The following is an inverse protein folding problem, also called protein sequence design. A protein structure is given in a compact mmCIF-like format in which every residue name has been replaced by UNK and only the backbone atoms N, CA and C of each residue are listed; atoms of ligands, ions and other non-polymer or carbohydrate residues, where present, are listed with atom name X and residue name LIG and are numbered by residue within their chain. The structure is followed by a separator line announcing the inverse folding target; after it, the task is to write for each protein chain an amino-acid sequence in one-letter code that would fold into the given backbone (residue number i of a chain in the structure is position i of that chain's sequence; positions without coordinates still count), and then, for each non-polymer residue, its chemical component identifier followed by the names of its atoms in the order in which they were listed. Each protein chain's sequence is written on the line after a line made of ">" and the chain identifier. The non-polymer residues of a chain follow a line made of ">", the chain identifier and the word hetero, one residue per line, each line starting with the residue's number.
data_IF_983912728647
#
_entry.id   IF_983912728647
#
_cell.length_a   1.000
_cell.length_b   1.000
_cell.length_c   1.000
_cell.angle_alpha   90.00
_cell.angle_beta   90.00
_cell.angle_gamma   90.00
#
_symmetry.space_group_name_H-M   'P 1'
#
loop_
_entity.id
_entity.type
_entity.pdbx_description
1 polymer ?
#
# COMPACT_ATOMS: atom_id res chain seq x y z
N UNK A 1 -10.01 6.18 -13.91
CA UNK A 1 -10.11 4.94 -13.65
C UNK A 1 -9.59 4.57 -12.37
N UNK A 2 -10.74 3.72 -11.41
CA UNK A 2 -10.74 3.45 -10.15
C UNK A 2 -9.72 2.08 -10.08
N UNK A 3 -8.73 2.40 -9.14
CA UNK A 3 -7.43 0.78 -9.28
C UNK A 3 -8.69 -0.13 -8.40
N UNK A 4 -9.12 0.56 -7.55
CA UNK A 4 -9.73 -0.59 -6.02
C UNK A 4 -10.86 -1.60 -6.80
N UNK A 5 -11.74 -0.60 -7.67
CA UNK A 5 -12.94 -1.26 -8.22
C UNK A 5 -12.41 -2.49 -9.23
N UNK A 6 -11.23 -2.72 -9.79
CA UNK A 6 -10.31 -3.66 -10.19
C UNK A 6 -9.73 -4.52 -9.62
N UNK A 7 -10.11 -4.33 -7.78
CA UNK A 7 -9.52 -5.10 -7.19
C UNK A 7 -8.15 -5.14 -7.04
N UNK A 8 -6.98 -3.87 -7.88
CA UNK A 8 -5.87 -3.81 -7.46
C UNK A 8 -5.35 -3.85 -5.50
N UNK A 9 -4.33 -3.83 -5.54
CA UNK A 9 -3.44 -4.23 -4.11
C UNK A 9 -2.90 -2.54 -4.40
N UNK A 10 -3.73 -1.71 -3.49
CA UNK A 10 -2.90 0.09 -3.46
C UNK A 10 -1.83 0.23 -2.28
N UNK A 11 -1.69 1.41 -2.29
CA UNK A 11 -1.02 1.87 -0.62
C UNK A 11 -0.99 3.33 -1.04
N UNK A 12 -1.62 3.83 0.55
CA UNK A 12 -1.52 4.81 0.85
C UNK A 12 -0.60 5.61 1.67
N UNK A 13 0.06 6.81 0.80
CA UNK A 13 1.17 7.48 1.36
C UNK A 13 0.92 8.46 2.20
N UNK A 14 1.12 9.21 3.38
CA UNK A 14 0.80 10.50 4.00
C UNK A 14 1.48 10.93 5.19
N UNK A 15 2.04 11.83 5.64
CA UNK A 15 2.30 12.21 7.15
C UNK A 15 1.58 11.51 7.90
N UNK A 16 0.58 11.79 7.94
CA UNK A 16 -0.63 11.76 8.88
C UNK A 16 -0.86 10.13 8.73
N UNK A 17 -0.54 9.36 9.89
CA UNK A 17 -0.49 8.15 10.28
C UNK A 17 -2.13 7.58 10.90
N UNK A 18 -2.71 8.55 11.22
CA UNK A 18 -4.30 8.81 11.89
C UNK A 18 -5.18 8.77 10.47
N UNK A 19 -4.58 9.58 9.44
CA UNK A 19 -5.76 9.33 8.53
C UNK A 19 -5.19 7.99 7.72
N UNK A 20 -3.46 7.72 7.31
CA UNK A 20 -3.64 6.37 6.88
C UNK A 20 -4.26 5.29 7.06
N UNK A 21 -4.69 5.52 8.54
CA UNK A 21 -5.22 4.12 9.07
C UNK A 21 -6.83 4.19 8.62
N UNK A 22 -7.28 5.71 8.79
CA UNK A 22 -8.85 5.45 8.37
C UNK A 22 -8.97 5.74 6.98
N UNK A 23 -7.85 5.52 6.16
CA UNK A 23 -8.10 5.31 4.55
C UNK A 23 -8.34 4.13 4.02
N UNK A 24 -7.16 3.11 4.68
CA UNK A 24 -6.91 1.50 4.89
C UNK A 24 -7.65 0.93 5.31
N UNK A 25 -8.97 1.36 6.52
CA UNK A 25 -10.19 0.42 7.05
C UNK A 25 -10.80 1.01 6.13
N UNK A 26 -11.43 2.07 5.17
CA UNK A 26 -12.20 2.40 4.56
C UNK A 26 -12.01 1.21 3.34
N UNK A 27 -10.97 1.34 3.02
CA UNK A 27 -10.59 0.81 1.25
C UNK A 27 -10.91 -0.40 1.85
N UNK A 28 -10.00 -1.41 2.40
CA UNK A 28 -10.43 -2.50 3.08
C UNK A 28 -12.26 -2.99 3.17
N UNK A 29 -12.80 -2.23 4.06
CA UNK A 29 -14.37 -2.44 3.87
C UNK A 29 -15.09 -2.28 2.63
N UNK A 30 -14.52 -1.54 1.89
CA UNK A 30 -15.22 -0.64 0.45
C UNK A 30 -15.35 -2.02 -0.44
N UNK A 31 -13.97 -1.97 -0.63
CA UNK A 31 -13.53 -2.54 -1.80
C UNK A 31 -12.82 -4.42 -1.58
N UNK A 32 -12.84 -4.59 -0.26
CA UNK A 32 -11.97 -5.87 -0.12
C UNK A 32 -11.06 -6.81 -0.51
N UNK A 33 -10.33 -5.17 -0.79
CA UNK A 33 -8.82 -5.02 -1.63
C UNK A 33 -7.79 -5.50 -0.11
N UNK A 34 -6.65 -5.61 -0.34
CA UNK A 34 -5.52 -5.20 0.64
C UNK A 34 -4.78 -3.90 0.13
N UNK A 35 -5.35 -2.98 1.32
CA UNK A 35 -4.19 -1.91 1.38
C UNK A 35 -3.34 -1.62 2.66
N UNK A 36 -2.27 -0.82 2.11
CA UNK A 36 -1.56 -0.93 3.79
C UNK A 36 -0.78 0.55 3.25
N UNK A 37 -0.77 1.00 4.35
CA UNK A 37 0.09 2.45 5.01
C UNK A 37 1.14 2.44 4.92
N UNK A 38 1.91 3.34 4.40
CA UNK A 38 3.16 3.72 4.73
C UNK A 38 3.42 5.16 5.14
N UNK A 39 3.59 5.67 6.46
CA UNK A 39 3.76 7.28 6.62
C UNK A 39 5.13 8.23 5.86
N UNK A 40 5.02 8.50 4.69
CA UNK A 40 5.74 9.11 4.11
C UNK A 40 5.97 10.70 3.98
N UNK A 41 6.56 11.56 4.27
CA UNK A 41 6.57 12.87 4.06
C UNK A 41 7.24 13.07 2.63
N UNK A 42 5.98 13.33 1.69
CA UNK A 42 5.75 13.57 0.25
C UNK A 42 7.65 14.18 -0.43
N UNK A 43 7.62 15.81 0.61
CA UNK A 43 8.30 16.11 0.24
C UNK A 43 10.16 16.03 0.38
N UNK A 44 10.62 15.13 1.20
CA UNK A 44 11.38 14.54 1.21
C UNK A 44 11.68 13.57 0.11
N UNK A 45 12.49 13.73 -0.98
CA UNK A 45 12.92 12.99 -1.71
C UNK A 45 13.61 11.39 -1.47
N UNK A 46 14.61 11.18 -0.23
CA UNK A 46 15.07 10.23 -0.44
C UNK A 46 13.64 9.24 0.41
N UNK A 47 13.49 9.74 1.42
CA UNK A 47 12.02 9.13 1.74
C UNK A 47 10.85 8.24 1.08
N UNK A 48 11.01 9.20 -0.06
CA UNK A 48 9.85 8.36 -1.00
C UNK A 48 10.70 7.81 -1.53
N UNK A 49 11.96 7.76 -2.08
CA UNK A 49 12.65 6.52 -2.83
C UNK A 49 12.65 5.29 -2.03
N UNK A 50 13.10 5.44 -0.52
CA UNK A 50 12.86 4.32 0.48
C UNK A 50 11.98 3.99 0.52
N UNK A 51 10.67 4.13 0.76
CA UNK A 51 9.29 4.22 0.65
C UNK A 51 9.40 3.26 -0.89
N UNK A 52 9.53 3.77 -2.08
CA UNK A 52 8.89 3.27 -3.21
C UNK A 52 9.83 1.39 -3.12
N UNK A 53 10.53 1.47 -2.81
CA UNK A 53 11.68 0.17 -2.69
C UNK A 53 11.32 -0.90 -1.74
N UNK A 54 10.47 -0.07 -0.28
CA UNK A 54 9.64 -0.70 1.02
C UNK A 54 8.63 -1.51 -0.28
N UNK A 55 8.24 -0.77 -0.47
CA UNK A 55 6.65 -1.25 -1.52
C UNK A 55 6.78 -2.55 -2.30
N UNK A 56 8.19 -1.78 -3.01
CA UNK A 56 8.20 -3.26 -4.25
C UNK A 56 8.98 -4.46 -3.30
N UNK A 57 9.90 -4.33 -1.92
CA UNK A 57 10.11 -5.71 -1.37
C UNK A 57 8.90 -6.11 -0.68
N UNK A 58 7.99 -5.49 -0.39
CA UNK A 58 6.99 -5.78 0.04
C UNK A 58 6.07 -7.24 -0.83
N UNK A 59 5.80 -6.28 -2.28
CA UNK A 59 5.10 -6.80 -3.03
C UNK A 59 5.80 -8.19 -3.96
N UNK A 60 7.30 -8.18 -3.74
CA UNK A 60 7.90 -9.39 -4.18
C UNK A 60 7.35 -10.60 -3.05
N UNK A 61 7.74 -10.27 -1.83
CA UNK A 61 7.38 -11.07 -0.99
C UNK A 61 5.96 -11.82 -0.64
N UNK A 62 4.71 -10.83 -1.23
CA UNK A 62 3.92 -11.36 -1.19
C UNK A 62 3.39 -11.98 -2.77
N UNK A 63 4.27 -11.93 -3.87
CA UNK A 63 4.10 -12.99 -5.08
C UNK A 63 4.52 -14.35 -4.76
N UNK A 64 6.18 -14.03 -3.82
CA UNK A 64 6.80 -15.52 -3.58
C UNK A 64 5.78 -16.54 -2.68
N UNK A 65 5.10 -15.87 -1.58
CA UNK A 65 3.80 -16.49 -1.03
C UNK A 65 2.91 -17.29 -1.85
N UNK A 66 2.32 -16.34 -2.53
CA UNK A 66 1.47 -16.56 -3.74
C UNK A 66 2.37 -18.18 -4.09
N UNK A 67 3.10 -17.82 -5.02
CA UNK A 67 4.30 -19.30 -5.15
C UNK A 67 4.00 -20.62 -4.82
N UNK A 68 4.08 -20.18 -3.62
CA UNK A 68 4.01 -21.39 -2.27
C UNK A 68 2.50 -22.17 -2.23
N UNK A 69 1.69 -21.52 -3.01
CA UNK A 69 0.16 -21.82 -3.08
C UNK A 69 -0.16 -22.47 -4.03
N UNK A 70 0.66 -22.93 -5.31
CA UNK A 70 0.37 -23.47 -6.50
C UNK A 70 0.67 -24.76 -6.02
#
# INVERSE_FOLDING_TARGET
>A
MDARRRGYDTTQLSRDQASIARAVAALQADYGVRDFGIPTELADFDAVDATASRRARHALRTCSGLAAFC
#
